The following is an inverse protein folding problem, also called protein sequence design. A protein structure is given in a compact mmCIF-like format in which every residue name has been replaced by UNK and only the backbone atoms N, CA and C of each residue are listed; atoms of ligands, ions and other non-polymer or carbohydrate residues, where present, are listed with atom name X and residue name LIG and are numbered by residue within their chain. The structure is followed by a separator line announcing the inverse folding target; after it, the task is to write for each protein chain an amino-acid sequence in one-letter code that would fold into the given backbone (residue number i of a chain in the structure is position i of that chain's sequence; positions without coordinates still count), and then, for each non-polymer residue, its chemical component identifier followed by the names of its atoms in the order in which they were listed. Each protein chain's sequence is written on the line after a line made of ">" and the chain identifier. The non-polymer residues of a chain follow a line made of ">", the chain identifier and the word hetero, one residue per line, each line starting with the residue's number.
data_IF_351952526420
#
_entry.id   IF_351952526420
#
_cell.length_a   1.000
_cell.length_b   1.000
_cell.length_c   1.000
_cell.angle_alpha   90.00
_cell.angle_beta   90.00
_cell.angle_gamma   90.00
#
_symmetry.space_group_name_H-M   'P 1'
#
loop_
_entity.id
_entity.type
_entity.pdbx_description
1 polymer ?
#
# COMPACT_ATOMS: atom_id res chain seq x y z
N UNK A 1 45.90 -0.72 -3.90
CA UNK A 1 46.83 0.44 -4.04
C UNK A 1 46.13 0.83 -2.78
N UNK A 2 46.91 0.77 -2.12
CA UNK A 2 46.56 1.61 -0.62
C UNK A 2 46.64 2.93 -0.45
N UNK A 3 46.29 4.23 -0.22
CA UNK A 3 45.88 5.16 -0.38
C UNK A 3 46.26 5.66 1.34
N UNK A 4 46.97 6.25 1.66
CA UNK A 4 47.74 6.87 3.12
C UNK A 4 46.77 8.34 3.52
N UNK A 5 45.93 8.78 4.25
CA UNK A 5 45.72 10.10 4.79
C UNK A 5 46.24 10.65 5.58
N UNK A 6 47.40 11.63 5.55
CA UNK A 6 48.06 12.41 6.27
C UNK A 6 47.10 13.11 7.22
N UNK A 7 47.22 12.93 8.28
CA UNK A 7 46.32 13.35 9.48
C UNK A 7 46.78 15.21 9.61
N UNK A 8 46.26 15.98 9.15
CA UNK A 8 46.82 17.16 9.82
C UNK A 8 45.48 18.05 10.59
N UNK A 9 46.17 17.68 11.77
CA UNK A 9 45.83 18.45 12.86
C UNK A 9 46.01 19.85 12.93
N UNK A 10 45.17 20.46 13.14
CA UNK A 10 44.93 21.96 13.15
C UNK A 10 44.16 22.90 13.22
N UNK A 11 43.88 23.02 14.35
CA UNK A 11 42.94 24.77 14.68
C UNK A 11 41.32 24.89 13.88
N UNK A 12 40.51 24.94 15.37
CA UNK A 12 39.26 25.20 15.01
C UNK A 12 39.02 26.74 14.63
N UNK A 13 37.88 27.46 13.59
CA UNK A 13 37.69 28.38 13.69
C UNK A 13 35.71 28.19 13.50
N UNK A 14 35.19 28.78 14.56
CA UNK A 14 33.88 28.74 13.61
C UNK A 14 33.50 30.13 13.11
N UNK A 15 32.50 29.92 11.94
CA UNK A 15 32.00 31.63 11.36
C UNK A 15 30.86 30.86 10.67
N UNK A 16 29.75 31.51 10.68
CA UNK A 16 28.17 31.49 10.95
C UNK A 16 27.35 30.78 9.77
N UNK A 17 26.37 30.24 9.52
CA UNK A 17 25.29 30.02 8.45
C UNK A 17 25.16 31.58 7.44
N UNK A 18 24.79 31.22 5.89
CA UNK A 18 23.65 31.89 5.90
C UNK A 18 23.45 31.31 4.50
N UNK A 19 22.37 30.80 3.79
CA UNK A 19 21.32 30.58 2.28
C UNK A 19 21.95 30.19 1.08
N UNK A 20 21.69 29.96 0.04
CA UNK A 20 19.95 29.35 -0.20
C UNK A 20 20.18 28.55 -0.59
N UNK A 21 18.62 27.57 -1.24
CA UNK A 21 18.30 26.87 -2.47
C UNK A 21 17.91 27.87 -3.02
N UNK A 22 18.04 28.13 -4.67
CA UNK A 22 18.02 28.19 -5.68
C UNK A 22 17.75 27.87 -6.70
N UNK A 23 15.99 27.51 -7.09
CA UNK A 23 15.85 26.87 -8.04
C UNK A 23 16.37 27.46 -9.67
N UNK A 24 16.20 26.21 -10.35
CA UNK A 24 16.62 26.70 -12.47
C UNK A 24 16.77 25.88 -13.30
N UNK A 25 16.35 25.56 -13.63
CA UNK A 25 16.18 25.04 -15.25
C UNK A 25 16.97 23.59 -15.79
N UNK A 26 16.60 22.25 -15.94
CA UNK A 26 17.44 21.00 -16.63
C UNK A 26 16.57 21.59 -18.26
N UNK A 27 17.66 22.34 -18.55
CA UNK A 27 17.88 22.20 -19.92
C UNK A 27 17.99 21.28 -21.18
N UNK A 28 17.11 19.75 -21.20
CA UNK A 28 17.43 18.73 -21.72
C UNK A 28 16.22 18.27 -22.73
N UNK A 29 16.54 18.72 -24.29
CA UNK A 29 15.04 17.97 -24.78
C UNK A 29 15.83 16.37 -25.31
N UNK A 30 15.15 15.83 -25.21
CA UNK A 30 14.85 14.14 -25.90
C UNK A 30 14.57 14.07 -27.54
N UNK A 31 15.59 13.55 -28.01
CA UNK A 31 15.45 12.86 -29.21
C UNK A 31 14.83 10.96 -29.36
N UNK A 32 13.57 11.55 -29.31
CA UNK A 32 12.46 10.20 -30.16
C UNK A 32 13.48 8.65 -30.41
N UNK A 33 13.09 8.09 -30.15
CA UNK A 33 13.32 6.88 -30.43
C UNK A 33 12.78 5.79 -31.99
N UNK A 34 13.17 5.83 -33.29
CA UNK A 34 12.75 5.27 -33.77
C UNK A 34 12.06 3.86 -33.36
N UNK A 35 10.70 3.41 -33.96
CA UNK A 35 10.41 2.33 -34.71
C UNK A 35 10.78 1.40 -35.58
N UNK A 36 11.13 0.07 -35.66
CA UNK A 36 11.38 -0.72 -36.55
C UNK A 36 10.24 -1.28 -37.13
N UNK A 37 9.58 -1.07 -38.66
CA UNK A 37 8.71 -1.85 -39.32
C UNK A 37 9.04 -2.85 -39.75
N UNK A 38 7.74 -3.73 -39.66
CA UNK A 38 7.65 -5.41 -40.05
C UNK A 38 6.93 -5.54 -40.59
N UNK A 39 7.43 -6.39 -42.12
CA UNK A 39 6.70 -5.97 -43.01
C UNK A 39 5.80 -7.19 -43.28
N UNK A 40 4.61 -7.55 -44.07
CA UNK A 40 4.00 -8.72 -43.83
C UNK A 40 4.40 -9.63 -45.42
N UNK A 41 3.89 -10.67 -45.29
CA UNK A 41 4.37 -11.52 -46.11
C UNK A 41 2.59 -12.71 -46.30
N UNK A 42 2.12 -12.93 -46.98
CA UNK A 42 0.79 -13.93 -47.00
C UNK A 42 1.00 -14.94 -47.98
N UNK A 43 1.36 -15.89 -47.88
CA UNK A 43 0.83 -17.17 -48.87
C UNK A 43 0.40 -18.53 -48.27
N UNK A 44 -0.96 -19.00 -47.71
CA UNK A 44 -1.41 -20.27 -48.40
C UNK A 44 -1.58 -21.70 -48.21
N UNK A 45 -2.04 -22.34 -47.93
CA UNK A 45 -2.48 -23.71 -48.74
C UNK A 45 -2.38 -24.80 -47.67
N UNK A 46 -2.94 -25.63 -46.11
CA UNK A 46 -3.41 -26.70 -47.05
C UNK A 46 -4.54 -27.72 -46.30
N UNK A 47 -5.61 -28.04 -46.45
CA UNK A 47 -6.56 -29.25 -45.49
C UNK A 47 -5.92 -30.17 -45.55
N UNK A 48 -6.02 -30.50 -43.92
CA UNK A 48 -6.54 -32.01 -43.43
C UNK A 48 -7.29 -32.38 -42.63
N UNK A 49 -8.50 -32.81 -42.58
CA UNK A 49 -9.39 -33.47 -41.33
C UNK A 49 -9.05 -35.19 -41.25
N UNK A 50 -9.03 -35.65 -40.00
CA UNK A 50 -9.82 -36.58 -39.74
C UNK A 50 -10.62 -36.82 -38.60
N UNK A 51 -11.51 -37.36 -38.60
CA UNK A 51 -12.45 -37.70 -37.68
C UNK A 51 -12.17 -38.91 -37.07
N UNK A 52 -12.86 -39.91 -36.44
CA UNK A 52 -12.28 -39.98 -34.39
C UNK A 52 -11.99 -41.77 -34.11
N UNK A 53 -10.64 -41.31 -32.74
CA UNK A 53 -10.57 -42.46 -32.93
C UNK A 53 -11.09 -42.85 -31.29
N UNK A 54 -12.39 -43.55 -30.80
CA UNK A 54 -12.44 -44.09 -28.86
C UNK A 54 -11.57 -44.51 -29.21
N UNK A 55 -11.47 -43.90 -27.39
CA UNK A 55 -10.31 -44.70 -26.59
C UNK A 55 -10.69 -44.56 -25.27
N UNK A 56 -11.07 -45.24 -24.55
CA UNK A 56 -11.44 -46.14 -23.47
C UNK A 56 -11.75 -44.84 -22.44
N UNK A 57 -12.79 -44.70 -21.63
CA UNK A 57 -13.35 -43.96 -20.46
C UNK A 57 -11.89 -44.28 -19.41
N UNK A 58 -11.17 -44.07 -19.02
CA UNK A 58 -10.65 -43.75 -17.71
C UNK A 58 -11.23 -42.53 -16.86
N UNK A 59 -12.06 -42.68 -15.75
CA UNK A 59 -12.43 -41.59 -15.10
C UNK A 59 -11.33 -41.42 -14.15
N UNK A 60 -10.67 -40.15 -14.86
CA UNK A 60 -9.60 -39.20 -14.00
C UNK A 60 -10.68 -38.45 -13.44
N UNK A 61 -10.79 -39.08 -12.23
CA UNK A 61 -11.35 -38.42 -11.30
C UNK A 61 -11.03 -36.54 -11.19
N UNK A 62 -10.58 -36.07 -12.25
CA UNK A 62 -10.56 -34.36 -11.56
C UNK A 62 -10.82 -33.83 -10.43
N UNK A 63 -9.97 -34.10 -9.31
CA UNK A 63 -10.37 -33.37 -7.88
C UNK A 63 -10.44 -31.90 -8.69
N UNK A 64 -12.08 -31.67 -9.04
CA UNK A 64 -12.45 -30.08 -8.94
C UNK A 64 -12.24 -29.39 -8.01
N UNK A 65 -10.71 -28.46 -8.23
CA UNK A 65 -10.61 -27.89 -6.91
C UNK A 65 -11.96 -26.83 -6.43
N UNK A 66 -12.25 -27.13 -5.35
CA UNK A 66 -13.87 -26.62 -4.56
C UNK A 66 -13.86 -25.23 -5.07
N UNK A 67 -14.86 -24.85 -5.53
CA UNK A 67 -15.71 -23.63 -6.56
C UNK A 67 -15.67 -22.54 -5.44
N UNK A 68 -14.25 -21.89 -5.66
CA UNK A 68 -14.11 -20.65 -4.47
C UNK A 68 -15.02 -19.50 -5.07
N UNK A 69 -15.99 -18.90 -4.09
CA UNK A 69 -17.45 -18.28 -4.48
C UNK A 69 -16.75 -16.78 -4.82
N UNK A 70 -17.00 -16.27 -5.72
CA UNK A 70 -16.36 -14.80 -6.33
C UNK A 70 -14.52 -14.98 -6.29
N UNK A 71 -14.03 -15.51 -7.22
CA UNK A 71 -12.56 -15.95 -6.58
C UNK A 71 -11.63 -14.56 -7.05
N UNK A 72 -12.54 -13.99 -8.09
CA UNK A 72 -11.85 -12.59 -8.69
C UNK A 72 -11.60 -11.66 -7.31
N UNK A 73 -13.10 -11.36 -6.74
CA UNK A 73 -13.36 -10.34 -5.55
C UNK A 73 -12.30 -10.64 -4.38
N UNK A 74 -12.01 -12.44 -3.94
CA UNK A 74 -11.84 -12.89 -3.01
C UNK A 74 -10.07 -12.49 -3.22
N UNK A 75 -9.43 -12.59 -4.58
CA UNK A 75 -7.91 -12.34 -4.53
C UNK A 75 -7.58 -10.90 -4.35
N UNK A 76 -8.65 -9.36 -4.79
CA UNK A 76 -8.66 -7.99 -5.21
C UNK A 76 -9.00 -7.93 -3.17
N UNK A 77 -9.80 -8.76 -2.50
CA UNK A 77 -10.21 -8.52 -0.82
C UNK A 77 -8.85 -8.90 0.14
N UNK A 78 -8.43 -10.22 -0.40
CA UNK A 78 -7.15 -10.56 -0.26
C UNK A 78 -5.77 -9.60 -0.60
N UNK A 79 -5.69 -8.91 -1.11
CA UNK A 79 -4.59 -8.12 -1.63
C UNK A 79 -4.77 -6.52 -0.71
N UNK A 80 -5.87 -6.45 -0.62
CA UNK A 80 -6.28 -5.14 0.60
C UNK A 80 -6.39 -5.03 1.86
N UNK A 81 -7.00 -6.72 2.45
CA UNK A 81 -6.89 -6.94 3.99
C UNK A 81 -5.57 -7.86 4.49
N UNK A 82 -4.85 -8.20 3.26
CA UNK A 82 -3.11 -8.32 3.48
C UNK A 82 -2.77 -7.20 3.58
N UNK A 83 -2.93 -6.38 2.81
CA UNK A 83 -1.71 -4.76 3.14
C UNK A 83 -2.04 -4.34 4.51
N UNK A 84 -3.71 -3.99 4.94
CA UNK A 84 -4.36 -3.80 6.00
C UNK A 84 -3.46 -4.50 7.23
N UNK A 85 -3.59 -5.96 6.70
CA UNK A 85 -3.12 -6.41 8.33
C UNK A 85 -1.27 -6.52 7.94
N UNK A 86 -0.48 -6.18 7.35
CA UNK A 86 0.59 -6.00 7.47
C UNK A 86 0.81 -4.44 8.28
N UNK A 87 0.34 -3.42 7.72
CA UNK A 87 0.48 -2.60 8.09
C UNK A 87 0.06 -2.79 10.22
N UNK A 88 -0.70 -3.49 9.90
CA UNK A 88 -1.32 -3.51 11.62
C UNK A 88 -0.61 -4.95 12.47
N UNK A 89 0.32 -5.32 11.86
CA UNK A 89 1.13 -6.28 12.37
C UNK A 89 2.81 -6.26 12.36
N UNK A 90 3.11 -6.13 10.99
CA UNK A 90 4.73 -6.40 10.87
C UNK A 90 5.12 -4.98 10.36
N UNK A 91 4.61 -3.79 10.26
CA UNK A 91 4.93 -2.38 9.71
C UNK A 91 6.31 -1.97 10.59
N UNK A 92 5.46 -1.90 12.01
CA UNK A 92 6.81 -1.15 13.12
C UNK A 92 8.22 -2.30 13.29
N UNK A 93 8.14 -3.64 12.76
CA UNK A 93 9.39 -4.50 13.24
C UNK A 93 9.88 -4.41 11.63
N UNK A 94 9.29 -4.16 10.60
CA UNK A 94 9.77 -3.95 9.80
C UNK A 94 10.68 -2.34 9.19
N UNK A 95 10.22 -1.65 9.83
CA UNK A 95 10.92 -0.19 9.99
C UNK A 95 11.74 -0.26 10.77
N UNK A 96 12.06 -0.93 12.57
CA UNK A 96 12.63 -1.23 12.93
C UNK A 96 14.08 -1.87 12.64
N UNK A 97 14.11 -2.78 11.35
CA UNK A 97 14.57 -3.37 11.03
C UNK A 97 15.17 -2.67 10.24
N UNK A 98 14.85 -1.97 8.71
CA UNK A 98 15.06 -0.93 7.95
C UNK A 98 16.10 -0.12 8.48
N UNK A 99 15.64 0.90 9.26
CA UNK A 99 16.36 1.66 10.42
C UNK A 99 18.02 1.32 11.05
N UNK A 100 17.78 -0.21 11.47
CA UNK A 100 18.53 -0.79 12.12
C UNK A 100 19.26 -0.91 11.09
N UNK A 101 19.63 -1.42 9.92
CA UNK A 101 20.32 -1.73 8.72
C UNK A 101 21.23 -0.43 8.27
N UNK A 102 20.19 0.70 7.79
CA UNK A 102 20.24 1.63 7.58
C UNK A 102 21.90 2.49 8.40
N UNK A 103 21.29 2.37 9.99
CA UNK A 103 22.39 2.62 11.01
C UNK A 103 23.54 1.69 11.07
N UNK A 104 23.96 0.69 10.38
CA UNK A 104 25.04 0.08 10.71
C UNK A 104 25.74 0.08 9.46
N UNK A 105 25.01 0.55 8.23
CA UNK A 105 25.88 1.21 6.90
C UNK A 105 26.23 2.74 6.84
N UNK A 106 25.62 3.91 7.71
CA UNK A 106 26.22 4.84 8.49
C UNK A 106 27.58 5.11 9.12
N UNK A 107 26.95 3.53 10.34
CA UNK A 107 28.66 3.40 11.23
C UNK A 107 29.55 2.69 10.60
N UNK A 108 29.70 2.42 9.28
CA UNK A 108 30.40 1.41 8.35
C UNK A 108 31.04 2.49 7.93
N UNK A 109 30.12 3.76 6.90
CA UNK A 109 30.58 5.03 6.11
C UNK A 109 31.29 5.93 7.21
N UNK A 110 31.02 5.83 7.99
CA UNK A 110 31.81 6.78 9.04
C UNK A 110 33.20 5.92 9.79
N UNK A 111 32.99 4.68 9.55
CA UNK A 111 34.88 3.73 10.69
C UNK A 111 35.40 4.22 9.37
N UNK A 112 35.37 4.27 8.01
CA UNK A 112 35.97 3.94 6.41
C UNK A 112 36.67 5.41 6.12
N UNK A 113 35.61 6.47 7.00
CA UNK A 113 36.21 8.11 6.52
C UNK A 113 37.18 7.98 7.66
N UNK A 114 37.22 7.60 8.81
CA UNK A 114 38.32 7.71 10.10
C UNK A 114 39.58 6.92 10.30
N UNK A 115 39.33 5.78 9.23
CA UNK A 115 40.54 5.18 8.65
C UNK A 115 41.68 5.67 8.12
N UNK A 116 42.90 5.39 8.87
CA UNK A 116 43.40 6.04 7.86
C UNK A 116 44.51 6.06 6.74
N UNK A 117 43.72 4.58 5.86
CA UNK A 117 44.09 4.24 4.77
C UNK A 117 42.30 4.04 4.39
N UNK A 118 42.90 4.11 2.87
CA UNK A 118 41.77 3.96 2.17
C UNK A 118 42.22 2.69 0.90
N UNK A 119 41.76 1.86 0.92
CA UNK A 119 41.86 1.18 -0.56
C UNK A 119 40.63 0.25 -0.96
N UNK A 120 40.60 -0.66 -2.17
CA UNK A 120 39.18 -1.20 -2.43
C UNK A 120 38.64 -1.89 -1.65
N UNK A 121 39.00 -2.34 -0.15
CA UNK A 121 38.89 -3.16 0.77
C UNK A 121 37.78 -2.37 1.50
N UNK A 122 38.16 -0.98 2.37
CA UNK A 122 37.16 0.06 2.84
C UNK A 122 36.41 0.36 1.79
N UNK A 123 35.92 0.20 0.54
CA UNK A 123 34.99 0.50 0.28
C UNK A 123 34.14 -0.88 -0.81
N UNK A 124 34.67 -1.82 0.00
CA UNK A 124 34.22 -3.08 -0.63
C UNK A 124 33.52 -3.01 1.05
N UNK A 125 33.66 -2.91 1.79
CA UNK A 125 32.94 -3.08 3.01
C UNK A 125 31.52 -2.13 2.98
N UNK A 126 31.87 -0.98 2.31
CA UNK A 126 30.84 0.25 2.68
C UNK A 126 29.80 -0.15 1.27
N UNK A 127 29.99 -0.71 0.82
CA UNK A 127 28.87 -1.65 -0.90
C UNK A 127 28.55 -2.75 -0.14
N UNK A 128 29.24 -3.80 0.73
CA UNK A 128 28.28 -4.80 1.59
C UNK A 128 27.94 -4.34 2.90
N UNK A 129 28.02 -3.37 2.91
CA UNK A 129 27.26 -3.03 4.06
C UNK A 129 25.80 -1.98 3.66
N UNK A 130 26.02 -1.23 2.60
CA UNK A 130 24.59 -0.56 1.83
C UNK A 130 23.90 -1.64 0.53
N UNK A 131 24.53 -2.46 0.17
CA UNK A 131 23.83 -3.56 -0.26
C UNK A 131 22.98 -4.25 0.37
N UNK A 132 23.45 -4.84 2.06
CA UNK A 132 22.70 -5.33 2.83
C UNK A 132 21.25 -4.49 3.70
N UNK A 133 21.87 -2.75 3.23
CA UNK A 133 20.66 -2.37 4.07
C UNK A 133 18.71 -1.92 2.95
N UNK A 134 19.77 -2.38 1.16
CA UNK A 134 19.04 -2.31 0.12
C UNK A 134 18.16 -3.52 -0.08
N UNK A 135 18.75 -4.41 0.61
CA UNK A 135 18.13 -5.78 0.54
C UNK A 135 17.01 -6.52 1.65
N UNK A 136 17.06 -5.51 2.57
CA UNK A 136 16.50 -5.45 4.05
C UNK A 136 15.77 -4.41 3.56
N UNK A 137 15.59 -3.36 3.13
CA UNK A 137 14.31 -2.48 1.88
C UNK A 137 13.84 -3.12 1.04
N UNK A 138 14.51 -3.93 0.31
CA UNK A 138 13.48 -4.48 -0.33
C UNK A 138 12.76 -5.79 -0.12
N UNK A 139 13.26 -6.29 0.76
CA UNK A 139 12.50 -7.40 1.85
C UNK A 139 11.10 -7.02 2.89
N UNK A 140 11.87 -5.79 3.21
CA UNK A 140 10.84 -5.81 4.67
C UNK A 140 9.93 -4.55 3.92
N UNK A 141 9.98 -3.84 2.47
CA UNK A 141 9.32 -2.69 2.39
C UNK A 141 9.02 -2.64 0.86
N UNK A 142 9.27 -3.42 -0.04
CA UNK A 142 9.54 -3.53 -1.41
C UNK A 142 8.42 -4.12 -1.54
N UNK A 143 7.03 -4.89 -1.19
CA UNK A 143 5.67 -5.12 -1.37
C UNK A 143 4.43 -3.72 -1.33
N UNK A 144 5.14 -2.79 -0.36
CA UNK A 144 4.50 -2.10 0.07
C UNK A 144 4.57 -0.23 -0.36
N UNK A 145 5.94 -0.19 -0.47
CA UNK A 145 6.73 1.04 -0.80
C UNK A 145 7.47 1.15 -1.73
N UNK A 146 7.73 2.15 -2.67
CA UNK A 146 8.15 2.19 -3.53
C UNK A 146 10.04 2.65 -3.82
N UNK A 147 10.11 2.77 -2.56
CA UNK A 147 11.34 3.22 -2.07
C UNK A 147 12.76 2.19 -2.83
N UNK A 148 12.79 0.94 -2.45
CA UNK A 148 13.76 0.25 -2.34
C UNK A 148 14.48 0.45 -4.33
N UNK A 149 14.00 0.75 -4.91
CA UNK A 149 14.62 1.04 -6.45
C UNK A 149 15.54 1.72 -6.26
N UNK A 150 15.06 3.30 -6.00
CA UNK A 150 15.56 4.55 -5.53
C UNK A 150 16.67 4.62 -4.85
N UNK A 151 16.33 3.64 -3.94
CA UNK A 151 18.06 3.71 -3.21
C UNK A 151 18.56 2.82 -3.47
N UNK A 152 18.58 1.79 -4.25
CA UNK A 152 19.86 1.14 -4.97
C UNK A 152 20.57 2.04 -5.82
N UNK A 153 19.46 2.93 -6.42
CA UNK A 153 20.38 3.26 -7.69
C UNK A 153 21.35 4.81 -7.04
N UNK A 154 20.62 5.64 -5.99
CA UNK A 154 21.48 6.74 -5.20
C UNK A 154 22.43 6.32 -4.15
N UNK A 155 23.16 4.69 -3.90
CA UNK A 155 23.73 4.50 -3.47
C UNK A 155 24.98 3.89 -4.17
N UNK A 156 24.27 2.96 -5.50
CA UNK A 156 25.48 2.85 -6.05
C UNK A 156 26.22 3.79 -7.34
N UNK A 157 25.31 4.88 -7.02
CA UNK A 157 25.79 6.35 -7.80
C UNK A 157 27.35 6.98 -6.95
N UNK A 158 26.76 6.81 -5.56
CA UNK A 158 27.53 7.49 -4.77
C UNK A 158 28.90 6.35 -4.59
N UNK A 159 28.89 5.39 -4.47
CA UNK A 159 29.99 3.92 -4.52
C UNK A 159 30.57 4.46 -6.18
N UNK A 160 30.04 3.97 -7.11
CA UNK A 160 30.75 4.48 -8.37
C UNK A 160 31.46 5.57 -8.34
N UNK A 161 30.87 6.61 -7.80
CA UNK A 161 31.52 8.09 -7.59
C UNK A 161 33.30 8.05 -6.60
N UNK A 162 32.85 7.53 -5.51
CA UNK A 162 33.97 6.89 -4.48
C UNK A 162 35.12 6.05 -5.33
N UNK A 163 34.75 4.90 -5.62
CA UNK A 163 35.75 4.61 -6.73
C UNK A 163 36.49 5.02 -7.50
N UNK A 164 35.86 5.86 -8.45
CA UNK A 164 36.49 6.90 -9.49
C UNK A 164 37.39 8.08 -8.94
N UNK A 165 37.91 8.54 -7.72
CA UNK A 165 38.38 9.02 -7.70
C UNK A 165 39.34 8.71 -6.33
N UNK A 166 38.84 7.39 -5.98
CA UNK A 166 39.81 6.72 -5.02
C UNK A 166 41.10 6.30 -5.92
N UNK A 167 40.81 5.63 -7.13
CA UNK A 167 41.58 5.21 -8.50
C UNK A 167 42.16 6.29 -8.67
N UNK A 168 42.05 7.49 -8.52
CA UNK A 168 42.72 8.78 -9.29
C UNK A 168 43.93 9.16 -7.94
N UNK A 169 43.87 8.31 -6.20
CA UNK A 169 44.42 8.74 -4.84
C UNK A 169 43.79 10.53 -5.03
N UNK A 170 42.64 10.41 -5.52
CA UNK A 170 41.62 11.68 -4.78
C UNK A 170 41.49 11.75 -3.53
N UNK A 171 42.10 11.52 -2.12
CA UNK A 171 41.28 11.19 -1.13
C UNK A 171 40.25 12.36 -0.54
N UNK A 172 40.80 13.53 -0.32
CA UNK A 172 39.42 14.58 0.10
C UNK A 172 38.27 15.00 -0.63
N UNK A 173 38.08 14.29 -2.22
CA UNK A 173 37.23 14.24 -2.86
C UNK A 173 36.56 12.90 -2.33
N UNK A 174 37.23 11.51 -1.84
CA UNK A 174 36.21 10.49 -1.20
C UNK A 174 36.05 10.97 -0.20
N UNK A 175 36.43 11.64 1.00
CA UNK A 175 35.83 11.91 2.16
C UNK A 175 34.41 12.80 1.85
N UNK A 176 34.66 13.84 0.66
CA UNK A 176 33.17 14.34 0.56
C UNK A 176 32.26 13.55 0.10
N UNK A 177 32.47 12.50 -0.63
CA UNK A 177 31.23 11.61 -1.33
C UNK A 177 31.00 10.90 -0.36
N UNK A 178 31.47 10.43 0.77
CA UNK A 178 31.38 9.36 1.84
C UNK A 178 30.78 10.32 2.86
N UNK A 179 31.20 11.16 3.17
CA UNK A 179 30.30 12.44 4.01
C UNK A 179 28.59 12.39 3.37
N UNK A 180 28.29 12.59 1.67
CA UNK A 180 26.93 12.88 1.30
C UNK A 180 26.84 11.37 1.34
N UNK A 181 27.26 10.18 1.06
CA UNK A 181 26.44 9.29 1.33
C UNK A 181 25.89 8.93 2.60
N UNK A 182 26.83 9.40 3.77
CA UNK A 182 26.55 9.24 5.20
C UNK A 182 25.50 9.91 5.27
N UNK A 183 25.25 11.49 5.23
CA UNK A 183 24.29 12.20 5.10
C UNK A 183 22.87 11.46 4.12
N UNK A 184 22.79 11.05 3.16
CA UNK A 184 21.94 10.41 2.53
C UNK A 184 21.28 9.51 3.13
N UNK A 185 21.89 8.57 3.62
CA UNK A 185 21.50 7.47 4.68
C UNK A 185 20.93 7.76 5.80
N UNK A 186 21.19 8.85 6.24
CA UNK A 186 21.04 9.28 7.31
C UNK A 186 19.50 10.41 7.34
N UNK A 187 19.21 10.88 6.54
CA UNK A 187 18.09 11.21 5.78
C UNK A 187 17.06 10.50 5.53
N UNK A 188 16.96 9.17 4.62
CA UNK A 188 16.22 8.14 4.91
C UNK A 188 15.73 7.40 5.50
N UNK A 189 16.90 7.71 6.73
CA UNK A 189 16.72 6.72 8.03
C UNK A 189 15.59 7.51 9.41
N UNK A 190 15.92 8.78 9.16
CA UNK A 190 15.56 9.70 9.84
C UNK A 190 13.54 9.56 9.83
N UNK A 191 13.30 9.89 11.67
CA UNK A 191 11.91 10.03 11.81
C UNK A 191 10.70 10.87 11.07
N UNK A 192 11.29 11.83 10.47
CA UNK A 192 10.61 12.54 9.28
C UNK A 192 10.64 12.15 8.25
N UNK A 193 11.48 11.13 8.04
CA UNK A 193 11.23 10.24 6.71
C UNK A 193 9.97 9.35 6.64
N UNK A 194 10.23 8.70 7.68
CA UNK A 194 8.90 7.61 8.21
C UNK A 194 7.87 7.84 8.21
N UNK A 195 8.11 9.34 8.95
CA UNK A 195 6.60 9.63 9.00
C UNK A 195 5.90 10.47 7.90
N UNK A 196 6.83 10.69 6.88
CA UNK A 196 6.53 11.37 5.43
C UNK A 196 5.83 10.45 4.33
N UNK A 197 7.21 9.07 4.05
CA UNK A 197 7.16 8.21 2.57
C UNK A 197 7.00 7.10 3.38
N UNK A 198 7.40 6.71 4.71
CA UNK A 198 6.61 5.04 5.11
C UNK A 198 5.91 5.07 6.24
N UNK A 199 4.87 6.23 5.99
CA UNK A 199 3.61 6.15 7.35
C UNK A 199 2.80 5.45 7.13
N UNK A 200 2.42 4.73 8.18
CA UNK A 200 1.58 4.09 8.64
C UNK A 200 -0.12 4.97 8.88
N UNK A 201 0.33 5.85 9.16
CA UNK A 201 -1.10 6.75 9.34
C UNK A 201 -1.72 7.60 8.22
N UNK A 202 -0.97 7.92 7.21
CA UNK A 202 -1.54 8.58 6.40
C UNK A 202 -0.56 7.89 5.27
N UNK A 203 -1.40 6.47 4.43
CA UNK A 203 -1.00 5.54 4.01
C UNK A 203 -1.04 6.34 2.58
N UNK A 204 -0.09 6.44 1.56
CA UNK A 204 -0.05 7.04 0.20
C UNK A 204 1.03 6.01 -0.51
N UNK A 205 0.22 4.78 -0.29
CA UNK A 205 1.39 3.42 -0.72
C UNK A 205 0.43 2.32 -1.83
N UNK A 206 1.26 1.30 -1.40
CA UNK A 206 0.37 -0.16 -2.12
C UNK A 206 -1.30 0.08 -1.47
N UNK A 207 -1.22 -0.37 -0.31
CA UNK A 207 -2.71 0.27 0.29
C UNK A 207 -3.75 1.14 -0.30
N UNK A 208 -3.33 2.32 -0.45
CA UNK A 208 -4.22 3.55 -1.42
C UNK A 208 -4.60 2.99 -2.88
N UNK A 209 -3.45 2.46 -3.62
CA UNK A 209 -3.41 2.01 -5.03
C UNK A 209 -4.40 0.85 -4.83
N UNK A 210 -5.00 -0.15 -3.77
CA UNK A 210 -5.49 -1.13 -4.50
C UNK A 210 -6.84 -0.94 -3.65
N UNK A 211 -7.10 0.41 -2.67
CA UNK A 211 -8.22 0.74 -1.94
C UNK A 211 -9.22 1.70 -3.20
N UNK A 212 -8.12 2.43 -3.93
CA UNK A 212 -8.54 3.23 -5.09
C UNK A 212 -8.75 2.18 -6.52
N UNK A 213 -8.01 1.16 -6.51
CA UNK A 213 -7.78 0.54 -7.47
C UNK A 213 -7.39 1.12 -8.75
N UNK A 214 -5.53 1.64 -8.49
CA UNK A 214 -4.81 2.59 -9.77
C UNK A 214 -4.44 0.74 -9.77
N UNK A 215 -4.97 0.74 -11.31
CA UNK A 215 -4.29 -0.50 -12.02
C UNK A 215 -3.66 0.34 -12.95
N UNK A 216 -2.50 0.49 -13.88
CA UNK A 216 -1.88 0.87 -14.98
C UNK A 216 -2.68 0.72 -16.20
N UNK A 217 -3.77 0.22 -15.81
CA UNK A 217 -4.88 0.64 -17.36
C UNK A 217 -4.99 2.17 -18.08
N UNK A 218 -3.82 2.33 -18.77
CA UNK A 218 -3.50 3.59 -19.81
C UNK A 218 -4.11 3.78 -20.54
N UNK A 219 -5.76 3.73 -20.30
CA UNK A 219 -6.13 3.69 -21.64
C UNK A 219 -7.95 4.12 -21.27
N UNK A 220 -8.05 5.15 -19.88
CA UNK A 220 -9.47 5.48 -19.60
C UNK A 220 -9.06 6.94 -19.22
N UNK A 221 -9.32 7.79 -20.16
CA UNK A 221 -9.31 9.57 -19.53
C UNK A 221 -10.03 9.83 -18.18
N UNK A 222 -10.91 8.54 -17.89
CA UNK A 222 -11.97 8.94 -16.82
C UNK A 222 -10.66 8.44 -15.51
N UNK A 223 -10.21 9.33 -15.06
CA UNK A 223 -9.25 9.36 -13.49
C UNK A 223 -10.18 9.00 -12.70
N UNK A 224 -10.57 7.95 -11.42
CA UNK A 224 -11.04 7.56 -10.75
C UNK A 224 -11.21 9.12 -9.60
N UNK A 225 -12.50 9.27 -9.06
CA UNK A 225 -12.93 10.47 -8.43
C UNK A 225 -11.57 10.37 -6.61
N UNK A 226 -10.93 10.95 -6.85
CA UNK A 226 -9.79 10.70 -5.31
C UNK A 226 -10.50 10.00 -4.38
N UNK A 227 -10.20 9.18 -3.89
CA UNK A 227 -10.65 8.56 -2.83
C UNK A 227 -9.71 9.03 -1.66
N UNK A 228 -10.53 9.11 -0.71
CA UNK A 228 -10.10 9.10 0.99
C UNK A 228 -10.45 7.71 1.79
N UNK A 229 -9.70 6.94 2.45
CA UNK A 229 -10.15 6.02 3.22
C UNK A 229 -9.68 5.93 4.82
N UNK A 230 -10.40 5.23 5.37
CA UNK A 230 -9.95 4.68 7.11
C UNK A 230 -10.25 3.93 7.48
N UNK A 231 -9.19 3.37 7.75
CA UNK A 231 -8.80 1.45 8.13
C UNK A 231 -8.68 1.49 9.68
N UNK A 232 -9.26 0.20 9.83
CA UNK A 232 -9.57 -0.33 11.17
C UNK A 232 -9.50 -1.68 11.37
N UNK A 233 -8.53 -2.34 12.13
CA UNK A 233 -7.83 -3.91 12.04
C UNK A 233 -8.26 -4.23 13.37
N UNK A 234 -8.56 -5.76 13.74
CA UNK A 234 -8.93 -6.39 14.72
C UNK A 234 -7.46 -5.91 15.91
N UNK A 235 -7.00 -6.14 15.47
CA UNK A 235 -5.79 -6.12 16.20
C UNK A 235 -5.55 -4.08 17.06
N UNK A 236 -6.60 -3.18 16.48
CA UNK A 236 -6.37 -2.20 17.07
C UNK A 236 -6.10 -1.20 16.47
N UNK A 237 -4.84 -1.18 15.17
CA UNK A 237 -4.33 -0.61 14.44
C UNK A 237 -5.38 0.29 13.68
N UNK A 238 -5.40 1.55 13.25
CA UNK A 238 -6.31 1.95 12.29
C UNK A 238 -5.37 3.72 11.88
N UNK A 239 -5.56 3.91 10.73
CA UNK A 239 -5.02 4.93 9.83
C UNK A 239 -5.77 4.91 8.46
N UNK A 240 -5.05 6.37 7.68
CA UNK A 240 -5.78 6.70 6.45
C UNK A 240 -5.05 6.15 5.65
N UNK A 241 -5.81 6.03 4.61
CA UNK A 241 -5.42 5.76 2.56
C UNK A 241 -5.52 6.97 2.02
N UNK A 242 -4.84 7.82 1.56
CA UNK A 242 -5.15 8.81 0.86
C UNK A 242 -4.29 9.61 -0.08
N UNK A 243 -4.22 9.27 -1.28
CA UNK A 243 -3.01 10.20 -2.36
C UNK A 243 -3.11 11.45 -2.76
N UNK A 244 -2.56 11.99 -1.98
CA UNK A 244 -2.69 14.17 -2.05
C UNK A 244 -1.36 14.30 -1.98
N UNK A 245 -1.24 15.86 -2.18
CA UNK A 245 0.17 16.78 -1.50
C UNK A 245 -0.41 16.89 0.05
N UNK A 246 -0.93 16.93 0.42
CA UNK A 246 -1.73 17.24 1.85
C UNK A 246 -1.52 16.31 3.07
N UNK A 247 -0.34 16.81 3.50
CA UNK A 247 -0.37 15.63 5.00
C UNK A 247 -1.45 15.62 5.76
N UNK A 248 -2.64 14.73 5.95
CA UNK A 248 -3.31 14.44 7.10
C UNK A 248 -2.43 14.28 8.48
N UNK A 249 -2.29 15.34 8.97
CA UNK A 249 -1.49 15.16 10.27
C UNK A 249 -2.54 14.59 11.05
N UNK A 250 -3.42 14.24 11.18
CA UNK A 250 -4.41 14.11 11.95
C UNK A 250 -4.35 12.29 12.13
N UNK A 251 -3.95 11.53 13.49
CA UNK A 251 -4.30 10.54 13.82
C UNK A 251 -6.26 10.38 13.88
N UNK A 252 -6.81 9.09 13.48
CA UNK A 252 -8.12 9.57 13.32
C UNK A 252 -8.18 9.39 14.86
N UNK A 253 -7.73 8.72 15.69
CA UNK A 253 -7.66 8.98 17.34
C UNK A 253 -7.10 9.78 18.52
N UNK A 254 -6.10 10.71 17.49
CA UNK A 254 -5.44 12.26 18.51
C UNK A 254 -7.01 12.72 18.82
N UNK A 255 -7.26 13.56 20.32
CA UNK A 255 -7.24 14.00 20.98
C UNK A 255 -6.85 15.38 21.02
N UNK A 256 -7.25 16.24 19.90
CA UNK A 256 -7.03 17.71 19.82
C UNK A 256 -6.93 18.17 20.98
N UNK A 257 -5.91 19.30 21.49
CA UNK A 257 -5.63 19.72 22.95
C UNK A 257 -6.80 20.32 23.16
N UNK A 258 -7.94 20.30 23.73
CA UNK A 258 -9.03 20.80 23.91
C UNK A 258 -10.36 19.94 23.13
N UNK A 259 -10.49 19.22 22.81
CA UNK A 259 -11.34 18.49 21.89
C UNK A 259 -11.98 16.81 23.36
N UNK A 260 -13.20 17.07 23.78
CA UNK A 260 -13.29 16.05 24.37
C UNK A 260 -14.40 15.00 24.09
N UNK A 261 -14.24 15.11 22.31
CA UNK A 261 -15.14 14.18 21.56
C UNK A 261 -14.47 13.37 20.61
N UNK A 262 -13.77 12.41 20.42
CA UNK A 262 -12.62 12.28 19.36
C UNK A 262 -13.74 11.69 18.05
N UNK A 263 -14.45 12.13 17.09
CA UNK A 263 -15.12 11.65 16.56
C UNK A 263 -14.96 10.72 15.12
N UNK A 264 -13.73 10.07 15.02
CA UNK A 264 -13.38 8.97 14.80
C UNK A 264 -13.31 8.01 15.46
N UNK A 265 -13.28 7.99 17.10
CA UNK A 265 -13.52 6.82 18.05
C UNK A 265 -15.16 6.68 18.07
N UNK A 266 -15.59 7.69 17.94
CA UNK A 266 -17.05 7.34 17.66
C UNK A 266 -17.99 7.12 16.57
N UNK A 267 -17.22 6.81 15.34
CA UNK A 267 -17.53 6.26 14.03
C UNK A 267 -17.15 5.19 14.33
N UNK A 268 -16.13 4.40 14.80
CA UNK A 268 -15.75 3.20 15.15
C UNK A 268 -16.62 2.81 16.20
N UNK A 269 -16.90 2.97 17.16
CA UNK A 269 -18.12 2.94 17.78
C UNK A 269 -19.51 2.45 17.31
N UNK A 270 -19.50 3.17 16.25
CA UNK A 270 -20.94 3.18 15.61
C UNK A 270 -20.82 1.82 14.72
N UNK A 271 -19.95 1.94 14.24
CA UNK A 271 -19.71 0.42 13.13
C UNK A 271 -19.76 -0.66 13.75
N UNK A 272 -19.45 -0.51 14.85
CA UNK A 272 -19.08 -1.72 15.88
C UNK A 272 -20.90 -2.56 16.21
N UNK A 273 -21.10 -1.41 16.11
CA UNK A 273 -22.81 -1.56 16.80
C UNK A 273 -23.60 -1.82 15.30
N UNK A 274 -23.33 -0.93 14.26
CA UNK A 274 -24.21 -2.14 12.97
C UNK A 274 -23.42 -3.19 12.32
N UNK A 275 -22.55 -3.60 12.48
CA UNK A 275 -21.77 -4.43 11.96
C UNK A 275 -21.72 -5.69 13.17
N UNK A 276 -22.25 -5.56 14.34
CA UNK A 276 -22.05 -6.50 15.14
C UNK A 276 -22.96 -7.62 14.65
N UNK A 277 -24.46 -7.46 14.62
CA UNK A 277 -25.44 -8.65 14.01
C UNK A 277 -24.94 -9.33 12.68
N UNK A 278 -24.39 -8.22 11.41
CA UNK A 278 -23.83 -8.94 10.36
C UNK A 278 -22.36 -9.92 10.89
N UNK A 279 -22.22 -9.88 11.50
CA UNK A 279 -20.86 -10.91 12.08
C UNK A 279 -20.82 -12.00 12.58
N UNK A 280 -19.85 -13.29 12.05
CA UNK A 280 -20.20 -13.94 13.16
C UNK A 280 -19.01 -14.60 13.45
N UNK A 281 -18.36 -14.72 14.37
CA UNK A 281 -17.16 -14.97 14.98
C UNK A 281 -16.57 -16.13 15.17
N UNK A 282 -17.45 -17.19 14.95
CA UNK A 282 -17.10 -18.56 14.64
C UNK A 282 -15.85 -18.69 13.79
N UNK A 283 -14.57 -19.32 13.89
CA UNK A 283 -13.73 -19.99 12.48
C UNK A 283 -13.14 -18.76 12.04
N UNK A 284 -13.53 -17.32 12.65
CA UNK A 284 -12.63 -15.76 12.46
C UNK A 284 -11.97 -15.62 12.46
N UNK A 285 -10.58 -15.59 11.95
CA UNK A 285 -9.26 -15.04 12.17
C UNK A 285 -8.81 -13.73 11.73
N UNK A 286 -9.62 -12.70 11.29
CA UNK A 286 -9.49 -11.50 11.96
C UNK A 286 -10.44 -10.76 11.22
N UNK A 287 -10.58 -9.60 11.40
CA UNK A 287 -11.25 -8.81 10.39
C UNK A 287 -11.04 -7.18 10.42
N UNK A 288 -11.70 -6.62 9.35
CA UNK A 288 -11.03 -4.47 9.06
C UNK A 288 -12.31 -4.41 8.92
N UNK A 289 -12.56 -2.63 9.42
CA UNK A 289 -13.77 -1.82 8.95
C UNK A 289 -13.10 -1.27 7.78
N UNK A 290 -13.28 -0.91 6.94
CA UNK A 290 -12.75 0.46 5.71
C UNK A 290 -13.87 1.32 5.50
N UNK A 291 -13.56 2.41 5.77
CA UNK A 291 -14.18 3.49 5.66
C UNK A 291 -13.82 4.50 4.47
N UNK A 292 -15.19 4.68 3.37
CA UNK A 292 -14.78 5.31 2.25
C UNK A 292 -15.43 6.60 2.03
N UNK A 293 -14.91 7.56 2.14
CA UNK A 293 -15.63 9.15 1.62
C UNK A 293 -15.55 10.23 0.90
N UNK A 294 -16.65 10.21 0.31
CA UNK A 294 -16.78 10.85 -1.30
C UNK A 294 -15.97 11.82 -1.39
N UNK A 295 -14.72 12.48 -0.75
CA UNK A 295 -14.01 13.77 -1.24
C UNK A 295 -14.25 14.62 -2.52
N UNK A 296 -14.17 15.98 -2.00
CA UNK A 296 -13.98 16.57 -3.74
C UNK A 296 -12.81 16.41 -4.65
N UNK A 297 -12.23 16.75 -5.74
CA UNK A 297 -11.30 16.76 -7.00
C UNK A 297 -10.22 17.56 -6.07
N UNK A 298 -9.41 16.93 -6.63
CA UNK A 298 -7.59 17.64 -5.75
C UNK A 298 -7.89 18.90 -5.63
N UNK A 299 -8.21 19.95 -6.86
CA UNK A 299 -8.38 21.08 -7.22
C UNK A 299 -9.12 21.88 -6.24
N UNK A 300 -10.49 21.36 -5.74
CA UNK A 300 -11.77 21.90 -5.01
C UNK A 300 -11.49 21.82 -3.54
N UNK A 301 -10.71 20.56 -3.25
CA UNK A 301 -10.48 20.18 -2.07
C UNK A 301 -9.95 21.40 -1.20
N UNK A 302 -10.26 21.50 0.08
CA UNK A 302 -9.76 22.35 1.18
C UNK A 302 -8.48 22.35 1.81
N UNK A 303 -8.34 23.22 2.52
CA UNK A 303 -6.38 22.77 3.13
C UNK A 303 -6.46 21.94 4.31
N UNK A 304 -7.58 21.70 4.96
CA UNK A 304 -7.87 20.52 5.42
C UNK A 304 -9.13 19.85 5.60
N UNK A 305 -9.24 18.60 4.87
CA UNK A 305 -10.02 17.14 5.24
C UNK A 305 -10.24 17.03 6.42
N UNK A 306 -11.82 17.40 6.80
CA UNK A 306 -11.54 16.44 7.56
C UNK A 306 -13.61 15.59 7.61
N UNK A 307 -12.81 14.24 7.11
CA UNK A 307 -13.56 12.85 7.04
C UNK A 307 -14.70 12.90 6.85
N UNK A 308 -15.20 13.51 8.15
CA UNK A 308 -16.62 13.23 8.00
C UNK A 308 -17.47 14.46 7.99
N UNK A 309 -16.96 15.29 7.48
CA UNK A 309 -17.99 16.44 6.34
C UNK A 309 -18.56 16.09 5.26
N UNK A 310 -17.89 14.85 4.95
CA UNK A 310 -18.36 14.39 3.79
C UNK A 310 -19.13 13.05 3.60
N UNK A 311 -19.94 12.53 2.49
CA UNK A 311 -20.56 11.71 2.55
C UNK A 311 -19.95 10.23 2.35
N UNK A 312 -20.46 9.14 3.20
CA UNK A 312 -19.37 8.18 3.51
C UNK A 312 -20.31 6.89 3.81
N UNK A 313 -19.47 5.67 3.08
CA UNK A 313 -19.95 4.51 3.21
C UNK A 313 -19.07 3.43 4.13
N UNK A 314 -19.22 2.12 4.90
CA UNK A 314 -18.46 1.32 5.62
C UNK A 314 -18.81 0.62 4.96
N UNK A 315 -17.32 -0.54 5.05
CA UNK A 315 -17.92 -1.81 4.62
C UNK A 315 -16.54 -2.95 5.81
N UNK A 316 -17.28 -3.73 6.00
CA UNK A 316 -16.33 -4.46 6.87
C UNK A 316 -16.07 -6.06 6.33
N UNK A 317 -14.83 -6.21 6.46
CA UNK A 317 -14.41 -7.44 5.66
C UNK A 317 -14.07 -8.47 7.19
N UNK A 318 -14.77 -9.48 6.95
CA UNK A 318 -14.11 -10.52 7.42
C UNK A 318 -13.57 -11.39 6.87
N UNK A 319 -12.41 -12.23 7.94
CA UNK A 319 -11.31 -13.43 7.42
C UNK A 319 -11.66 -14.64 8.27
N UNK A 320 -11.97 -15.49 7.38
CA UNK A 320 -11.99 -16.84 7.96
C UNK A 320 -10.79 -18.08 7.86
N UNK A 321 -10.94 -18.88 8.28
CA UNK A 321 -9.68 -20.17 8.15
C UNK A 321 -10.33 -20.83 6.98
N UNK A 322 -10.10 -20.15 5.71
CA UNK A 322 -10.33 -20.97 4.87
C UNK A 322 -12.05 -21.00 4.27
N UNK A 323 -12.30 -21.28 3.06
CA UNK A 323 -13.62 -21.01 2.70
C UNK A 323 -14.89 -21.63 3.06
N UNK A 324 -14.52 -23.09 3.90
CA UNK A 324 -15.46 -23.70 4.57
C UNK A 324 -15.65 -22.99 5.72
N UNK A 325 -15.09 -22.56 5.87
CA UNK A 325 -15.27 -21.16 7.57
C UNK A 325 -16.10 -20.39 7.17
N UNK A 326 -15.79 -19.61 6.00
CA UNK A 326 -16.37 -18.76 5.23
C UNK A 326 -18.00 -18.98 5.31
N UNK A 327 -18.13 -20.13 4.04
CA UNK A 327 -19.33 -20.22 4.08
C UNK A 327 -20.55 -20.67 4.83
N UNK A 328 -19.83 -21.62 6.05
CA UNK A 328 -20.24 -21.53 7.50
C UNK A 328 -20.86 -20.88 8.01
N UNK A 329 -20.07 -19.48 8.29
CA UNK A 329 -20.56 -18.46 8.67
C UNK A 329 -21.64 -17.43 7.57
N UNK A 330 -21.39 -17.68 6.75
CA UNK A 330 -22.69 -16.92 5.70
C UNK A 330 -24.29 -18.17 6.28
N UNK A 331 -24.32 -19.17 6.20
CA UNK A 331 -25.13 -20.11 6.37
C UNK A 331 -25.45 -19.50 7.99
N UNK A 332 -24.97 -19.37 9.24
CA UNK A 332 -25.12 -19.11 9.81
C UNK A 332 -25.61 -18.10 10.04
N UNK A 333 -25.12 -17.06 9.46
CA UNK A 333 -25.37 -15.74 9.64
C UNK A 333 -27.13 -15.68 9.29
N UNK A 334 -27.50 -16.41 7.74
CA UNK A 334 -28.67 -16.24 7.24
C UNK A 334 -29.88 -16.94 7.72
N UNK A 335 -29.33 -18.06 8.71
CA UNK A 335 -30.07 -18.69 9.78
C UNK A 335 -30.08 -17.96 10.67
N UNK A 336 -29.78 -17.13 11.48
CA UNK A 336 -29.82 -16.55 12.93
C UNK A 336 -29.73 -15.36 13.04
N UNK A 337 -29.16 -13.92 12.33
CA UNK A 337 -28.84 -13.03 12.54
C UNK A 337 -28.94 -12.01 11.49
N UNK A 338 -29.32 -12.12 9.95
CA UNK A 338 -29.45 -11.42 9.02
C UNK A 338 -31.21 -12.21 8.31
N UNK A 339 -31.89 -11.58 7.89
CA UNK A 339 -32.71 -11.98 6.72
C UNK A 339 -32.37 -11.55 5.33
N UNK A 340 -32.52 -12.27 4.60
CA UNK A 340 -32.49 -12.12 3.02
C UNK A 340 -33.90 -11.92 2.08
N UNK A 341 -33.71 -10.29 1.75
CA UNK A 341 -34.92 -10.07 0.93
C UNK A 341 -34.64 -10.39 -1.36
N UNK A 342 -33.29 -10.00 -1.34
CA UNK A 342 -33.22 -9.98 -2.96
C UNK A 342 -31.59 -10.21 -3.03
N UNK A 343 -31.59 -9.86 -4.30
CA UNK A 343 -30.18 -9.47 -4.27
C UNK A 343 -29.85 -8.21 -5.67
N UNK A 344 -28.83 -7.75 -5.66
CA UNK A 344 -28.41 -6.38 -6.16
C UNK A 344 -26.70 -6.57 -6.86
N UNK A 345 -26.54 -6.07 -7.57
CA UNK A 345 -25.40 -5.93 -8.59
C UNK A 345 -24.34 -4.45 -8.31
N UNK A 346 -23.91 -4.81 -7.04
CA UNK A 346 -22.46 -3.48 -7.05
C UNK A 346 -21.22 -3.84 -7.77
N UNK A 347 -21.23 -3.01 -8.85
CA UNK A 347 -19.95 -3.16 -9.99
C UNK A 347 -20.41 -4.76 -10.62
N UNK A 348 -19.38 -5.24 -10.95
CA UNK A 348 -19.36 -6.63 -12.06
C UNK A 348 -20.16 -7.97 -10.74
N UNK A 349 -20.27 -7.83 -9.01
CA UNK A 349 -20.37 -8.93 -8.32
C UNK A 349 -21.87 -8.55 -7.95
N UNK A 350 -22.68 -9.72 -7.79
CA UNK A 350 -23.72 -9.91 -7.19
C UNK A 350 -23.62 -10.12 -5.41
N UNK A 351 -24.73 -9.42 -4.70
CA UNK A 351 -24.66 -9.18 -3.36
C UNK A 351 -26.30 -9.72 -3.08
N UNK A 352 -26.32 -10.14 -1.52
CA UNK A 352 -27.23 -10.32 -0.84
C UNK A 352 -28.03 -9.29 -0.40
N UNK A 353 -28.94 -8.63 -0.76
CA UNK A 353 -29.57 -7.41 -0.30
C UNK A 353 -30.31 -8.42 1.35
N UNK A 354 -29.43 -8.28 2.53
CA UNK A 354 -29.68 -8.59 3.57
C UNK A 354 -30.59 -7.25 4.88
N UNK A 355 -31.36 -7.82 5.70
CA UNK A 355 -31.76 -6.76 6.69
C UNK A 355 -31.72 -7.14 7.89
N UNK A 356 -31.69 -6.69 9.15
CA UNK A 356 -31.24 -6.86 10.43
C UNK A 356 -31.66 -5.85 11.74
N UNK A 357 -31.86 -6.59 12.91
CA UNK A 357 -31.88 -5.29 13.71
C UNK A 357 -30.67 -4.91 14.28
N UNK A 358 -30.11 -3.41 14.23
CA UNK A 358 -28.95 -2.77 14.68
C UNK A 358 -29.76 -1.69 15.83
N UNK A 359 -29.36 -1.24 16.62
CA UNK A 359 -29.19 -0.37 17.46
C UNK A 359 -31.02 -0.57 18.20
N UNK A 360 -31.79 -1.06 17.95
CA UNK A 360 -33.02 -0.88 17.97
C UNK A 360 -34.21 -0.55 16.96
N UNK A 361 -33.51 -0.52 15.75
CA UNK A 361 -34.01 -0.20 14.62
C UNK A 361 -33.62 -1.27 13.32
N UNK A 362 -34.16 -1.08 12.09
CA UNK A 362 -34.24 -2.27 10.88
C UNK A 362 -33.19 -1.87 10.11
N UNK A 363 -31.82 -2.35 10.18
CA UNK A 363 -30.76 -1.84 9.33
C UNK A 363 -30.87 -2.81 7.92
N UNK A 364 -30.55 -2.13 6.89
CA UNK A 364 -30.35 -2.73 5.38
C UNK A 364 -28.80 -2.90 5.08
N UNK A 365 -28.14 -3.55 4.73
CA UNK A 365 -26.67 -3.93 3.59
C UNK A 365 -26.94 -4.91 2.84
N UNK A 366 -25.73 -5.40 2.94
CA UNK A 366 -25.27 -6.09 1.07
C UNK A 366 -24.37 -6.73 1.49
N UNK A 367 -24.50 -8.33 1.31
CA UNK A 367 -23.43 -9.42 1.97
C UNK A 367 -23.44 -10.06 1.11
N UNK A 368 -21.75 -10.37 0.60
CA UNK A 368 -21.46 -11.59 -0.11
C UNK A 368 -19.92 -12.57 0.44
N UNK A 369 -19.95 -13.75 -0.15
CA UNK A 369 -18.88 -14.07 0.27
C UNK A 369 -17.89 -13.93 -0.95
N UNK A 370 -16.18 -13.78 -0.67
CA UNK A 370 -15.46 -14.07 -1.46
C UNK A 370 -14.28 -14.27 -1.01
N UNK A 371 -14.14 -16.36 -1.24
CA UNK A 371 -13.38 -17.24 -1.21
C UNK A 371 -13.64 -17.21 0.33
N UNK A 372 -12.48 -16.68 1.03
CA UNK A 372 -12.45 -17.00 2.41
C UNK A 372 -12.86 -15.77 3.89
N UNK A 373 -13.27 -14.97 3.03
CA UNK A 373 -13.54 -13.53 2.81
C UNK A 373 -15.18 -13.51 2.91
N UNK A 374 -16.31 -12.84 4.15
CA UNK A 374 -17.51 -12.13 4.11
C UNK A 374 -17.58 -10.77 4.47
N UNK A 375 -18.27 -9.91 3.21
CA UNK A 375 -18.19 -8.63 3.47
C UNK A 375 -19.28 -8.08 3.69
N UNK A 376 -19.20 -7.03 4.08
CA UNK A 376 -21.12 -6.48 4.63
C UNK A 376 -20.85 -5.19 4.19
N UNK A 377 -21.41 -4.31 3.15
CA UNK A 377 -21.26 -3.05 2.81
C UNK A 377 -22.41 -2.15 3.14
N UNK A 378 -22.24 -0.53 3.36
CA UNK A 378 -23.40 -0.13 3.33
C UNK A 378 -24.67 -0.62 4.59
N UNK A 379 -24.27 -0.12 5.43
CA UNK A 379 -25.35 -0.67 6.83
C UNK A 379 -25.86 0.68 6.63
N UNK A 380 -27.62 1.16 7.05
CA UNK A 380 -28.35 1.99 6.55
C UNK A 380 -29.62 1.55 7.42
N UNK A 381 -30.25 2.59 8.26
CA UNK A 381 -31.84 2.43 8.58
C UNK A 381 -32.67 2.44 7.17
N UNK A 382 -32.07 3.59 6.35
CA UNK A 382 -32.96 3.74 4.82
C UNK A 382 -32.68 2.54 4.25
N UNK A 383 -33.92 2.42 3.73
CA UNK A 383 -33.95 1.22 2.97
C UNK A 383 -33.98 1.13 1.51
N UNK A 384 -33.35 0.20 0.83
CA UNK A 384 -32.92 0.12 0.01
C UNK A 384 -33.51 1.02 -1.52
N UNK A 385 -34.79 1.06 -1.35
CA UNK A 385 -35.93 1.94 -2.14
C UNK A 385 -35.86 3.48 -2.29
N UNK A 386 -35.64 4.07 -0.70
CA UNK A 386 -35.07 5.19 -1.03
C UNK A 386 -33.76 5.82 -0.58
N UNK A 387 -32.76 5.24 -1.06
CA UNK A 387 -31.15 5.29 -1.09
C UNK A 387 -31.23 6.14 -2.29
N UNK A 388 -30.78 7.53 -2.03
CA UNK A 388 -30.16 8.32 -3.34
C UNK A 388 -28.81 8.99 -3.31
N UNK A 389 -28.67 8.87 -3.75
CA UNK A 389 -26.67 8.94 -4.78
C UNK A 389 -25.58 8.19 -3.10
N UNK A 390 -26.19 6.86 -2.72
CA UNK A 390 -25.42 6.45 -1.54
C UNK A 390 -23.92 5.56 -2.47
N UNK A 391 -24.44 5.43 -3.32
CA UNK A 391 -23.18 4.59 -3.88
C UNK A 391 -22.04 5.72 -4.03
N UNK A 392 -21.89 6.83 -4.68
CA UNK A 392 -21.03 7.53 -4.79
C UNK A 392 -19.64 7.17 -3.39
N UNK A 393 -19.81 7.25 -2.56
CA UNK A 393 -18.36 6.68 -1.91
C UNK A 393 -17.81 5.40 -2.02
N UNK A 394 -18.61 4.59 -2.28
CA UNK A 394 -18.47 2.91 -3.10
C UNK A 394 -17.48 3.18 -4.14
N UNK A 395 -18.67 3.81 -5.21
CA UNK A 395 -17.75 4.14 -6.52
C UNK A 395 -16.29 4.17 -6.64
N UNK A 396 -15.74 4.96 -5.33
CA UNK A 396 -14.03 4.91 -5.52
C UNK A 396 -13.73 3.79 -4.83
N UNK A 397 -14.25 2.85 -4.41
CA UNK A 397 -13.54 1.32 -3.92
C UNK A 397 -13.09 1.02 -5.48
N UNK A 398 -12.11 0.01 -5.14
CA UNK A 398 -11.88 -1.19 -6.47
C UNK A 398 -13.17 -2.22 -6.66
N UNK A 399 -14.63 -2.20 -5.12
CA UNK A 399 -15.61 -2.72 -5.89
C UNK A 399 -16.52 -2.78 -7.13
N UNK A 400 -16.34 -1.40 -7.40
CA UNK A 400 -17.48 -0.58 -8.06
C UNK A 400 -17.47 -0.70 -9.56
N UNK A 401 -16.35 -1.38 -9.86
CA UNK A 401 -15.88 -1.32 -11.28
C UNK A 401 -16.75 -2.70 -11.95
N UNK A 402 -16.92 -2.40 -13.28
CA UNK A 402 -17.84 -3.02 -14.14
C UNK A 402 -17.25 -3.94 -14.33
#
# INVERSE_FOLDING_TARGET
>A
MELTRRALLGTATALGLTGCLGSGDSNVAYPETGTPTRTPTDAALADADPEPSAVDEEETVQQTEPSVPNRRLATEVGRVYGEIEWFATDYDDSIHAYRRTLGNAMATVERVRDAAEFDANSLGLVRRATDRAVATAEAELGGHFGIPGQMREEIDRHVATIRRFADRGDLDRVDEELERLHDYLGGIRSDLFVRRVLSDRQIDAALYRHLHDDTDDDDDDDEADPGLFEVHHSTGYSGYAYAGPRYVERDPFDDAPGDDDNAGRELLARQRLQFEPPSEATGRTGFAYVVSYAVPDEDEQPSNLAPLDYPYTSLFVQHYDGVAAATDAVETLLETAVSQEGWYSFGRDRWRQVYYRADGDVTYAYLIQAGPFVLVAAPSEVAWEERVDWTAPLDRLWLWRP
#
